data_IF_858039273118
#
_entry.id   IF_858039273118
#
_cell.length_a   1.000
_cell.length_b   1.000
_cell.length_c   1.000
_cell.angle_alpha   90.00
_cell.angle_beta   90.00
_cell.angle_gamma   90.00
#
_symmetry.space_group_name_H-M   'P 1'
#
loop_
_entity.id
_entity.type
_entity.pdbx_description
1 polymer ?
#
# COMPACT_ATOMS: atom_id res chain seq x y z
N UNK A 1 -6.58 5.02 -18.87
CA UNK A 1 -6.36 6.20 -18.31
C UNK A 1 -5.19 6.52 -18.60
N UNK A 2 -5.08 7.81 -18.90
CA UNK A 2 -3.31 7.91 -19.25
C UNK A 2 -3.07 7.64 -17.56
N UNK A 3 -1.37 7.06 -17.75
CA UNK A 3 -0.88 6.96 -16.39
C UNK A 3 -0.33 8.11 -16.03
N UNK A 4 -1.37 8.53 -14.55
CA UNK A 4 -0.65 9.19 -13.97
C UNK A 4 0.62 9.31 -13.52
N UNK A 5 1.85 10.32 -14.16
CA UNK A 5 2.96 10.09 -13.61
C UNK A 5 3.12 11.17 -12.57
N UNK A 6 2.69 10.41 -11.28
CA UNK A 6 2.45 11.13 -10.33
C UNK A 6 3.86 10.56 -9.46
N UNK A 7 5.36 10.16 -10.22
CA UNK A 7 6.54 9.83 -9.98
C UNK A 7 7.28 11.04 -9.28
N UNK A 8 7.66 10.86 -8.19
CA UNK A 8 8.32 11.79 -7.28
C UNK A 8 9.55 11.54 -7.30
N UNK A 9 10.94 12.47 -7.09
CA UNK A 9 12.21 12.53 -6.39
C UNK A 9 12.16 13.04 -5.47
N UNK A 10 12.86 12.02 -4.51
CA UNK A 10 13.06 12.81 -2.99
C UNK A 10 14.40 12.91 -3.02
N UNK A 11 15.48 13.85 -3.43
CA UNK A 11 16.81 14.11 -3.15
C UNK A 11 17.32 13.86 -1.62
N UNK A 12 18.08 13.49 -1.44
CA UNK A 12 19.24 13.33 -0.19
C UNK A 12 19.37 14.71 0.43
N UNK A 13 19.27 15.16 1.48
CA UNK A 13 19.75 16.44 1.96
C UNK A 13 19.14 17.78 1.40
N UNK A 14 18.05 17.45 1.59
CA UNK A 14 16.93 18.41 1.10
C UNK A 14 15.77 19.07 2.50
N UNK A 15 15.23 20.28 2.18
CA UNK A 15 13.54 19.91 2.88
C UNK A 15 12.67 18.50 3.02
N UNK A 16 12.54 18.48 1.87
CA UNK A 16 11.55 17.45 1.31
C UNK A 16 12.30 15.86 2.17
N UNK A 17 13.46 15.46 2.11
CA UNK A 17 14.06 14.21 2.16
C UNK A 17 13.67 14.45 4.18
N UNK A 18 13.84 16.10 4.93
CA UNK A 18 14.08 15.84 5.86
C UNK A 18 12.04 15.68 6.51
N UNK A 19 11.49 16.15 5.71
CA UNK A 19 9.89 16.01 5.93
C UNK A 19 10.09 14.20 5.78
N UNK A 20 10.17 13.95 4.77
CA UNK A 20 10.17 12.67 4.62
C UNK A 20 10.64 11.67 5.99
N UNK A 21 11.61 12.44 6.06
CA UNK A 21 12.33 11.52 7.60
C UNK A 21 11.40 12.17 8.99
N UNK A 22 10.80 12.82 9.15
CA UNK A 22 9.61 13.40 9.78
C UNK A 22 8.33 12.31 10.10
N UNK A 23 7.93 12.44 8.85
CA UNK A 23 6.75 12.02 9.02
C UNK A 23 7.29 10.28 8.73
N UNK A 24 8.17 9.52 8.75
CA UNK A 24 8.71 8.16 9.47
C UNK A 24 8.46 8.20 10.87
N UNK A 25 8.99 8.98 11.27
CA UNK A 25 9.29 8.78 12.58
C UNK A 25 7.99 9.01 13.54
N UNK A 26 7.14 9.95 13.03
CA UNK A 26 5.71 10.11 13.24
C UNK A 26 4.43 8.99 13.04
N UNK A 27 5.23 8.37 11.86
CA UNK A 27 4.27 7.16 11.56
C UNK A 27 4.88 5.67 12.21
N UNK A 28 5.86 5.56 12.64
CA UNK A 28 6.59 4.37 13.22
C UNK A 28 5.87 4.65 14.44
N UNK A 29 5.91 5.61 15.39
CA UNK A 29 5.11 5.62 16.62
C UNK A 29 4.07 5.67 16.80
N UNK A 30 3.20 6.06 15.60
CA UNK A 30 1.72 5.38 15.21
C UNK A 30 1.96 3.77 15.31
N UNK A 31 2.33 3.75 14.84
CA UNK A 31 2.16 1.89 14.27
C UNK A 31 2.45 1.36 15.46
N UNK A 32 3.57 1.61 16.41
CA UNK A 32 4.51 0.84 17.14
C UNK A 32 3.43 0.83 18.77
N UNK A 33 2.01 1.69 18.57
CA UNK A 33 1.25 1.74 19.28
C UNK A 33 0.07 0.73 18.93
N UNK A 34 -0.87 0.82 17.69
CA UNK A 34 -1.41 0.00 16.97
C UNK A 34 -0.98 -1.17 16.85
N UNK A 35 0.18 -2.04 17.11
CA UNK A 35 0.54 -2.82 16.78
C UNK A 35 0.61 -3.56 18.42
N UNK A 36 0.09 -2.91 19.39
CA UNK A 36 -0.18 -3.56 20.93
C UNK A 36 -1.43 -4.06 20.72
N UNK A 37 -2.54 -3.61 19.82
CA UNK A 37 -4.03 -3.72 20.13
C UNK A 37 -4.27 -5.38 19.30
N UNK A 38 -5.37 -5.99 19.77
CA UNK A 38 -6.39 -7.20 19.32
C UNK A 38 -7.15 -6.94 18.35
N UNK A 39 -7.64 -7.82 18.17
CA UNK A 39 -9.18 -7.86 17.19
C UNK A 39 -9.87 -7.56 18.04
N UNK A 40 -10.36 -7.28 19.17
CA UNK A 40 -11.09 -6.56 20.08
C UNK A 40 -11.14 -5.08 20.34
N UNK A 41 -9.82 -4.44 19.69
CA UNK A 41 -9.82 -3.00 19.78
C UNK A 41 -10.25 -2.41 18.60
N UNK A 42 -11.14 -2.83 18.00
CA UNK A 42 -10.99 -2.10 16.15
C UNK A 42 -11.66 -1.00 16.42
N UNK A 43 -12.27 -0.11 17.60
CA UNK A 43 -12.27 0.89 17.17
C UNK A 43 -11.04 1.65 17.75
N UNK A 44 -10.32 0.95 18.49
CA UNK A 44 -9.03 2.30 18.60
C UNK A 44 -7.92 2.33 17.45
N UNK A 45 -8.21 1.09 16.79
CA UNK A 45 -7.00 0.70 15.50
C UNK A 45 -7.70 1.60 14.78
N UNK A 46 -9.46 1.72 14.21
CA UNK A 46 -9.63 2.84 13.41
C UNK A 46 -9.23 4.05 13.63
N UNK A 47 -9.38 4.64 15.07
CA UNK A 47 -8.97 6.01 15.94
C UNK A 47 -7.48 6.21 15.36
N UNK A 48 -6.74 5.20 15.81
CA UNK A 48 -4.99 5.33 15.58
C UNK A 48 -4.64 5.64 13.60
N UNK A 49 -5.46 4.79 12.93
CA UNK A 49 -5.18 4.48 11.94
C UNK A 49 -5.84 5.74 10.78
N UNK A 50 -6.53 6.97 11.52
CA UNK A 50 -7.48 7.77 11.22
C UNK A 50 -6.46 9.01 11.33
N UNK A 51 -5.74 8.97 12.69
CA UNK A 51 -4.64 9.88 12.88
C UNK A 51 -3.31 9.53 11.87
N UNK A 52 -3.43 8.43 11.36
CA UNK A 52 -1.82 7.88 11.11
C UNK A 52 -2.23 8.61 9.60
N UNK A 53 -3.55 8.69 8.91
CA UNK A 53 -3.44 9.32 7.73
C UNK A 53 -4.37 10.62 7.73
N UNK A 54 -4.79 11.36 8.69
CA UNK A 54 -5.23 12.69 9.22
C UNK A 54 -6.11 12.65 8.48
N UNK A 55 -7.30 11.71 8.27
CA UNK A 55 -8.73 11.60 8.24
C UNK A 55 -9.45 10.76 8.82
N UNK A 56 -10.65 10.71 8.79
CA UNK A 56 -11.43 9.44 9.39
C UNK A 56 -11.62 8.54 7.92
N UNK A 57 -11.48 7.32 8.78
CA UNK A 57 -11.70 6.21 8.01
C UNK A 57 -13.38 5.65 8.26
N UNK A 58 -13.45 5.01 7.47
CA UNK A 58 -15.15 4.26 7.73
C UNK A 58 -14.94 3.14 8.27
N UNK A 59 -16.33 3.33 8.79
CA UNK A 59 -16.76 2.36 10.21
C UNK A 59 -16.63 0.87 9.78
N UNK A 60 -16.59 0.59 8.77
CA UNK A 60 -16.23 -1.11 8.30
C UNK A 60 -15.24 -1.37 8.30
N UNK A 61 -13.77 -0.16 8.14
CA UNK A 61 -12.42 -0.79 8.11
C UNK A 61 -12.03 -1.51 9.36
N UNK A 62 -11.33 -2.44 8.85
CA UNK A 62 -11.04 -3.20 9.68
C UNK A 62 -9.56 -3.93 9.33
N UNK A 63 -8.69 -3.47 10.51
CA UNK A 63 -7.34 -4.02 10.12
C UNK A 63 -6.81 -4.24 11.46
N UNK A 64 -5.73 -5.78 10.66
CA UNK A 64 -5.91 -6.86 11.95
C UNK A 64 -4.32 -6.47 12.14
N UNK A 65 -3.67 -5.70 13.32
CA UNK A 65 -2.31 -5.75 13.85
C UNK A 65 -1.75 -7.08 13.71
N UNK A 66 0.19 -6.72 13.41
CA UNK A 66 0.69 -5.87 13.23
C UNK A 66 0.14 -5.51 11.52
N UNK A 67 0.72 -4.07 11.76
CA UNK A 67 0.87 -2.86 10.35
C UNK A 67 2.15 -2.53 10.16
N UNK A 68 2.28 -1.98 9.06
CA UNK A 68 3.59 -0.66 8.98
C UNK A 68 3.71 -0.24 7.82
N UNK A 69 4.04 0.91 8.11
CA UNK A 69 3.73 1.90 7.12
C UNK A 69 5.06 3.19 7.23
N UNK A 70 5.44 3.79 6.41
CA UNK A 70 7.17 4.45 6.03
C UNK A 70 5.86 6.27 6.20
N UNK A 71 5.47 6.54 5.82
CA UNK A 71 3.95 7.92 5.89
C UNK A 71 2.73 7.81 6.56
N UNK A 72 1.83 7.23 5.96
CA UNK A 72 0.57 7.61 6.30
C UNK A 72 -0.24 8.47 5.97
N UNK A 73 0.42 9.55 5.93
CA UNK A 73 -0.34 10.39 4.77
C UNK A 73 -0.76 10.77 3.88
N UNK A 74 -0.24 10.08 3.10
CA UNK A 74 -0.80 9.90 1.34
C UNK A 74 -1.35 8.73 1.38
N UNK A 75 -2.07 7.80 1.96
CA UNK A 75 -2.68 6.50 2.33
C UNK A 75 -4.16 7.23 1.57
N UNK A 76 -5.46 6.51 1.10
CA UNK A 76 -6.42 6.71 0.86
C UNK A 76 -7.15 5.55 1.18
N UNK A 77 -8.05 5.32 1.62
CA UNK A 77 -8.91 3.66 1.82
C UNK A 77 -10.30 4.76 1.60
N UNK A 78 -11.19 3.35 0.96
CA UNK A 78 -12.25 3.48 0.82
C UNK A 78 -13.28 2.55 1.95
N UNK A 79 -14.48 2.32 1.80
CA UNK A 79 -15.22 1.67 2.83
C UNK A 79 -15.27 0.31 2.39
N UNK A 80 -15.48 -0.35 3.16
CA UNK A 80 -15.18 -1.70 3.45
C UNK A 80 -13.94 -2.48 3.35
N UNK A 81 -13.04 -1.92 3.44
CA UNK A 81 -11.87 -2.64 3.44
C UNK A 81 -11.38 -3.37 4.69
N UNK A 82 -10.73 -4.72 4.41
CA UNK A 82 -9.77 -5.29 5.33
C UNK A 82 -8.55 -5.42 4.89
N UNK A 83 -7.97 -5.48 5.62
CA UNK A 83 -6.13 -5.41 5.85
C UNK A 83 -5.60 -6.37 7.19
N UNK A 84 -5.72 -7.68 6.46
CA UNK A 84 -4.62 -8.78 7.50
C UNK A 84 -3.73 -8.47 8.38
N UNK A 85 -3.36 -9.37 9.06
CA UNK A 85 -1.99 -9.20 9.78
C UNK A 85 -0.50 -8.94 8.75
N UNK A 86 0.70 -8.49 9.28
CA UNK A 86 1.52 -8.25 9.01
C UNK A 86 1.77 -7.34 7.80
N UNK A 87 0.66 -6.68 7.36
CA UNK A 87 0.77 -6.14 5.83
C UNK A 87 2.17 -4.90 6.04
N UNK A 88 2.80 -4.54 5.24
CA UNK A 88 3.41 -3.19 4.85
C UNK A 88 3.23 -2.39 3.74
N UNK A 89 2.70 -1.14 4.09
CA UNK A 89 2.29 -0.32 3.35
C UNK A 89 3.43 0.83 3.40
N UNK A 90 4.29 0.73 2.35
CA UNK A 90 5.28 1.63 2.22
C UNK A 90 5.03 2.72 1.09
N UNK A 91 4.93 3.85 1.87
CA UNK A 91 3.93 4.61 0.82
C UNK A 91 4.38 5.57 0.33
N UNK A 92 5.46 6.29 0.77
CA UNK A 92 5.65 7.69 0.58
C UNK A 92 5.32 8.09 -1.06
N UNK A 93 5.14 7.38 -1.91
CA UNK A 93 4.96 7.48 -3.50
C UNK A 93 3.08 7.72 -3.17
N UNK A 94 2.09 7.57 -2.37
CA UNK A 94 1.06 7.57 -1.93
C UNK A 94 0.11 6.31 -2.56
N UNK A 95 -0.83 5.86 -2.11
CA UNK A 95 -1.86 4.65 -1.97
C UNK A 95 -3.48 4.65 -1.94
N UNK A 96 -3.59 4.60 -3.43
CA UNK A 96 -5.00 4.83 -2.99
C UNK A 96 -5.65 3.64 -2.71
N UNK A 97 -6.65 3.51 -2.17
CA UNK A 97 -7.57 1.62 -2.40
C UNK A 97 -8.76 1.68 -2.18
N UNK A 98 -9.56 1.25 -2.61
CA UNK A 98 -10.85 1.46 -3.31
C UNK A 98 -11.69 0.91 -2.24
N UNK A 99 -13.03 0.99 -2.42
CA UNK A 99 -14.06 0.10 -1.25
C UNK A 99 -14.12 -1.27 -1.62
N UNK A 100 -14.28 -2.13 -1.07
CA UNK A 100 -14.44 -3.27 -0.75
C UNK A 100 -13.43 -4.31 -0.80
N UNK A 101 -11.92 -3.41 -0.68
CA UNK A 101 -11.16 -4.31 -1.05
C UNK A 101 -10.41 -5.78 0.18
N UNK A 102 -9.74 -6.61 -0.60
CA UNK A 102 -9.02 -7.38 0.99
C UNK A 102 -7.80 -7.59 0.66
N UNK A 103 -7.21 -7.28 1.43
CA UNK A 103 -5.71 -7.71 1.92
C UNK A 103 -5.46 -8.54 2.61
N UNK A 104 -5.15 -9.70 2.08
CA UNK A 104 -4.38 -10.63 2.99
C UNK A 104 -3.08 -10.92 3.86
N UNK A 105 -2.88 -11.69 4.68
CA UNK A 105 -1.51 -11.09 5.17
C UNK A 105 -0.12 -11.65 4.60
N UNK A 106 0.69 -10.91 5.45
CA UNK A 106 2.02 -10.82 4.90
C UNK A 106 1.38 -9.90 3.33
N UNK A 107 1.33 -9.45 3.00
CA UNK A 107 1.05 -8.52 1.96
C UNK A 107 1.91 -6.87 1.99
N UNK A 108 2.67 -6.97 0.62
CA UNK A 108 3.62 -5.98 0.75
C UNK A 108 3.49 -4.63 -0.16
N UNK A 109 3.03 -3.65 -0.32
CA UNK A 109 2.19 -2.41 -1.21
C UNK A 109 3.73 -1.54 -1.35
N UNK A 110 4.82 -1.00 -2.04
CA UNK A 110 5.94 -1.05 -1.95
C UNK A 110 5.90 0.24 -3.24
N UNK A 111 5.95 1.60 -2.96
CA UNK A 111 5.12 2.64 -3.59
C UNK A 111 6.99 3.27 -3.87
N UNK A 112 7.83 2.45 -3.43
CA UNK A 112 9.75 3.23 -3.46
C UNK A 112 10.29 2.75 -3.96
N UNK A 113 11.54 3.26 -4.52
CA UNK A 113 12.76 2.26 -4.74
C UNK A 113 13.92 3.76 -4.95
N UNK A 114 14.74 3.08 -5.66
CA UNK A 114 16.17 3.91 -5.54
C UNK A 114 16.79 3.96 -7.39
N UNK A 115 17.06 4.33 -7.95
CA UNK A 115 17.94 4.14 -8.99
C UNK A 115 18.90 3.22 -8.78
N UNK A 116 18.69 2.15 -9.89
CA UNK A 116 19.73 1.33 -10.27
C UNK A 116 20.95 1.45 -10.13
N UNK A 117 21.31 2.47 -10.97
CA UNK A 117 23.11 2.47 -11.17
C UNK A 117 23.90 2.87 -9.85
N UNK A 118 24.36 2.22 -9.69
CA UNK A 118 24.95 2.45 -8.17
C UNK A 118 25.60 3.81 -7.91
N UNK A 119 26.37 4.74 -8.57
CA UNK A 119 26.18 6.11 -8.34
C UNK A 119 25.04 7.08 -7.88
N UNK A 120 24.00 6.76 -8.37
CA UNK A 120 22.72 7.62 -7.78
C UNK A 120 21.81 6.78 -6.86
N UNK A 121 22.37 5.42 -6.78
CA UNK A 121 20.77 4.69 -5.80
C UNK A 121 21.12 5.38 -4.43
N UNK A 122 21.79 5.95 -3.75
CA UNK A 122 22.05 6.85 -2.33
C UNK A 122 22.02 8.53 -2.74
N UNK A 123 21.68 8.93 -3.93
CA UNK A 123 21.06 10.20 -3.88
C UNK A 123 19.91 10.88 -3.79
N UNK A 124 19.09 10.04 -4.09
CA UNK A 124 17.84 9.82 -4.31
C UNK A 124 16.45 9.07 -4.14
N UNK A 125 15.26 8.87 -3.53
CA UNK A 125 14.51 8.04 -3.35
C UNK A 125 13.61 8.43 -4.58
N UNK A 126 13.04 7.07 -5.32
CA UNK A 126 11.79 7.37 -6.11
C UNK A 126 10.21 7.03 -5.39
N UNK A 127 9.76 7.63 -5.98
CA UNK A 127 7.94 7.26 -5.71
C UNK A 127 7.25 7.29 -6.44
N UNK A 128 6.81 6.01 -6.63
CA UNK A 128 5.14 5.89 -7.68
C UNK A 128 4.16 5.55 -6.86
N UNK A 129 3.16 6.12 -7.38
CA UNK A 129 1.54 5.47 -6.30
C UNK A 129 1.39 3.87 -7.07
N UNK A 130 1.05 3.74 -5.77
CA UNK A 130 -0.33 2.89 -6.20
C UNK A 130 -1.58 2.55 -6.20
N UNK A 131 -2.02 2.21 -6.61
CA UNK A 131 -3.82 2.38 -6.98
C UNK A 131 -4.44 0.58 -7.32
N UNK A 132 -5.69 0.46 -5.99
CA UNK A 132 -5.94 -0.61 -5.56
C UNK A 132 -7.22 -0.31 -5.83
N UNK A 133 -8.06 -1.13 -7.15
CA UNK A 133 -9.39 -0.55 -7.69
C UNK A 133 -10.50 -1.26 -6.34
N UNK A 134 -11.89 -0.94 -7.00
CA UNK A 134 -12.86 -1.50 -5.70
C UNK A 134 -12.69 -3.04 -6.01
N UNK A 135 -13.24 -3.72 -4.64
CA UNK A 135 -13.57 -5.26 -4.94
C UNK A 135 -12.32 -6.35 -5.30
N UNK A 136 -10.83 -5.34 -5.08
CA UNK A 136 -9.85 -5.91 -5.13
C UNK A 136 -9.41 -6.96 -4.26
N UNK A 137 -9.12 -8.39 -4.35
CA UNK A 137 -8.59 -9.44 -3.45
C UNK A 137 -7.09 -9.38 -3.84
N UNK A 138 -6.50 -9.13 -2.67
CA UNK A 138 -5.05 -9.40 -2.99
C UNK A 138 -4.68 -10.43 -1.52
N UNK A 139 -4.48 -11.95 -2.30
CA UNK A 139 -3.83 -13.38 -1.50
C UNK A 139 -2.64 -13.10 -0.56
N UNK A 140 -2.33 -13.93 0.34
CA UNK A 140 -1.29 -13.59 1.47
C UNK A 140 0.21 -13.71 0.83
N UNK A 141 0.34 -12.66 1.46
CA UNK A 141 2.23 -12.36 0.83
C UNK A 141 2.48 -12.09 -0.22
N UNK A 142 1.88 -11.44 -1.50
CA UNK A 142 2.01 -11.00 -2.49
C UNK A 142 2.40 -9.52 -2.28
N UNK A 143 3.45 -8.83 -3.25
CA UNK A 143 3.99 -7.63 -3.41
C UNK A 143 3.21 -7.07 -4.39
N UNK A 144 3.39 -5.34 -3.97
CA UNK A 144 2.60 -5.27 -5.56
C UNK A 144 3.76 -3.48 -5.51
N UNK A 145 4.20 -3.18 -6.23
CA UNK A 145 5.13 -2.24 -6.30
C UNK A 145 4.80 -0.98 -7.13
N UNK A 146 5.82 0.41 -7.55
CA UNK A 146 4.99 1.50 -6.91
C UNK A 146 5.03 1.42 -8.61
N UNK A 147 3.94 2.65 -9.52
CA UNK A 147 3.36 3.08 -10.01
C UNK A 147 2.29 1.79 -10.73
N UNK A 148 2.04 0.58 -10.18
CA UNK A 148 0.84 -0.10 -10.54
C UNK A 148 -0.43 0.32 -9.99
N UNK A 149 -0.97 -0.03 -11.56
CA UNK A 149 -2.80 -0.39 -10.86
C UNK A 149 -3.31 -1.14 -11.15
N UNK A 150 -4.00 -1.86 -9.81
CA UNK A 150 -4.55 -2.90 -10.27
C UNK A 150 -6.47 -2.98 -10.20
N UNK A 151 -6.48 -3.69 -11.34
CA UNK A 151 -7.99 -2.88 -11.53
C UNK A 151 -9.09 -3.55 -10.89
N UNK A 152 -10.33 -3.06 -11.29
CA UNK A 152 -11.20 -3.54 -10.31
C UNK A 152 -11.50 -5.24 -10.63
N UNK A 153 -12.14 -5.91 -9.72
CA UNK A 153 -12.73 -6.73 -9.31
C UNK A 153 -11.67 -7.94 -9.58
N UNK A 154 -10.25 -7.88 -9.59
CA UNK A 154 -9.19 -8.32 -9.97
C UNK A 154 -8.57 -9.03 -8.63
N UNK A 155 -8.07 -10.57 -9.06
CA UNK A 155 -7.65 -11.25 -8.00
C UNK A 155 -6.10 -11.37 -7.77
N UNK A 156 -5.03 -10.86 -7.06
CA UNK A 156 -3.60 -10.96 -7.00
C UNK A 156 -3.33 -12.03 -6.00
N UNK A 157 -2.59 -13.71 -6.51
CA UNK A 157 -2.65 -14.56 -6.12
C UNK A 157 -1.84 -14.41 -4.69
N UNK A 158 -1.75 -15.49 -4.30
CA UNK A 158 -0.76 -15.39 -3.08
C UNK A 158 0.95 -15.59 -3.62
N UNK A 159 1.99 -15.12 -3.00
CA UNK A 159 2.95 -14.73 -3.25
C UNK A 159 3.61 -14.05 -4.41
N UNK A 160 2.39 -13.44 -5.06
CA UNK A 160 2.76 -13.04 -6.44
C UNK A 160 3.53 -12.15 -6.30
N UNK A 161 4.32 -11.24 -7.16
CA UNK A 161 5.27 -9.93 -7.46
C UNK A 161 4.23 -8.94 -8.38
N UNK A 162 3.77 -8.12 -8.33
CA UNK A 162 2.94 -7.51 -9.41
C UNK A 162 3.81 -6.37 -10.07
N UNK A 163 4.45 -6.32 -11.35
CA UNK A 163 5.49 -5.58 -11.85
C UNK A 163 4.63 -4.78 -12.56
N UNK A 164 3.43 -4.69 -13.07
CA UNK A 164 3.17 -4.29 -13.97
C UNK A 164 1.36 -4.21 -13.64
N UNK A 165 0.49 -2.86 -14.10
CA UNK A 165 -0.68 -2.78 -14.54
C UNK A 165 -1.58 -4.21 -14.47
N UNK A 166 -2.46 -4.72 -13.63
CA UNK A 166 -3.46 -5.50 -13.87
C UNK A 166 -4.90 -5.12 -14.51
N UNK A 167 -5.35 -5.64 -15.58
CA UNK A 167 -6.68 -4.91 -15.88
C UNK A 167 -7.38 -5.41 -15.24
N UNK A 168 -8.91 -4.60 -15.17
CA UNK A 168 -10.16 -5.32 -14.22
C UNK A 168 -10.29 -7.04 -14.94
N UNK A 169 -11.26 -7.76 -13.57
CA UNK A 169 -11.75 -8.73 -13.90
C UNK A 169 -10.43 -9.89 -14.34
N UNK A 170 -9.28 -9.56 -13.82
CA UNK A 170 -7.92 -10.52 -13.57
C UNK A 170 -8.01 -11.38 -12.39
N UNK A 171 -7.83 -12.70 -13.05
CA UNK A 171 -6.51 -13.38 -12.09
C UNK A 171 -4.87 -13.52 -12.43
N UNK A 172 -4.08 -12.64 -11.57
CA UNK A 172 -2.84 -12.86 -11.96
C UNK A 172 -1.89 -13.45 -10.90
N UNK A 173 -0.91 -14.19 -11.29
CA UNK A 173 -0.19 -15.03 -10.14
C UNK A 173 1.79 -15.37 -10.65
N UNK A 174 2.67 -15.23 -9.97
CA UNK A 174 3.62 -15.72 -9.87
C UNK A 174 4.93 -14.61 -9.87
N UNK A 175 6.06 -14.76 -10.03
CA UNK A 175 7.00 -13.48 -9.82
C UNK A 175 7.89 -13.70 -10.77
N UNK A 176 7.75 -12.72 -12.22
CA UNK A 176 6.95 -11.69 -11.77
C UNK A 176 5.33 -12.25 -12.10
N UNK A 177 4.67 -11.08 -11.88
CA UNK A 177 3.11 -11.89 -11.79
C UNK A 177 2.34 -11.20 -13.48
N UNK A 178 1.35 -12.92 -13.89
CA UNK A 178 1.51 -12.31 -15.57
C UNK A 178 -0.40 -13.02 -14.76
N UNK A 179 -1.55 -12.54 -16.27
CA UNK A 179 -2.29 -13.09 -16.06
C UNK A 179 -2.75 -14.37 -16.35
N UNK A 180 -3.79 -15.05 -15.17
CA UNK A 180 -3.91 -16.41 -15.68
C UNK A 180 -4.97 -16.61 -16.27
N UNK A 181 -5.85 -16.04 -15.64
CA UNK A 181 -7.08 -16.09 -16.24
C UNK A 181 -8.35 -14.61 -16.41
N UNK A 182 -9.38 -14.38 -17.19
CA UNK A 182 -10.16 -13.49 -16.80
C UNK A 182 -11.08 -13.95 -15.98
N UNK A 183 -11.31 -12.73 -14.84
CA UNK A 183 -12.47 -13.77 -14.09
C UNK A 183 -13.92 -12.72 -14.51
N UNK A 184 -14.72 -13.63 -14.56
CA UNK A 184 -16.62 -13.39 -14.94
C UNK A 184 -17.34 -13.98 -14.07
N UNK A 185 -18.50 -13.34 -14.10
CA UNK A 185 -19.73 -14.01 -13.40
C UNK A 185 -19.94 -15.41 -14.00
#
# INVERSE_FOLDING_TARGET
>A
MPSDDRTRTIPRGTPESAAMSANVKRAMAITATLNRLTYEDADEVRTLFSDLIGKPVDDSFLLIPPFYTANGLDIRVGRNVFVNQNCTFYDLGGLDIGDDVMIGPNVSLITTGHPVEPSQRRAFVVAKPIVIERNVWIAAGATVIGGVTVGENSVVAAGAVVTKDVPPNALVAGNPARLIRAIGD
#
